data_IF_861896540411
#
_entry.id   IF_861896540411
#
_cell.length_a   1.000
_cell.length_b   1.000
_cell.length_c   1.000
_cell.angle_alpha   90.00
_cell.angle_beta   90.00
_cell.angle_gamma   90.00
#
_symmetry.space_group_name_H-M   'P 1'
#
loop_
_entity.id
_entity.type
_entity.pdbx_description
1 polymer ?
#
# COMPACT_ATOMS: atom_id res chain seq x y z
N UNK A 1 7.14 13.06 4.53
CA UNK A 1 7.39 12.54 4.71
C UNK A 1 6.92 11.24 5.50
N UNK A 2 6.28 11.20 6.51
CA UNK A 2 5.39 10.59 7.08
C UNK A 2 3.80 9.56 6.16
N UNK A 3 3.75 10.29 5.43
CA UNK A 3 2.39 9.76 4.43
C UNK A 3 3.12 8.79 4.08
N UNK A 4 3.83 8.96 3.26
CA UNK A 4 4.73 8.34 1.82
C UNK A 4 5.33 6.84 2.60
N UNK A 5 6.22 7.34 3.53
CA UNK A 5 6.47 5.87 4.33
C UNK A 5 5.34 5.03 4.94
N UNK A 6 4.39 5.59 5.26
CA UNK A 6 3.70 4.67 6.15
C UNK A 6 2.83 3.89 5.12
N UNK A 7 2.60 4.49 3.73
CA UNK A 7 1.80 3.80 2.82
C UNK A 7 2.82 3.05 2.23
N UNK A 8 4.23 2.73 2.02
CA UNK A 8 5.40 2.05 1.42
C UNK A 8 5.07 0.98 3.02
N UNK A 9 5.47 1.61 4.02
CA UNK A 9 5.44 -0.46 4.71
C UNK A 9 4.40 -0.43 4.67
N UNK A 10 3.31 -0.16 4.81
CA UNK A 10 1.58 -0.72 4.71
C UNK A 10 1.53 -1.71 3.67
N UNK A 11 1.73 -1.17 1.98
CA UNK A 11 1.81 -1.84 0.92
C UNK A 11 2.75 -2.75 1.27
N UNK A 12 3.82 -2.87 1.50
CA UNK A 12 5.25 -4.19 1.72
C UNK A 12 4.67 -5.47 2.67
N UNK A 13 4.25 -4.78 3.90
CA UNK A 13 3.53 -5.92 5.00
C UNK A 13 2.51 -6.37 3.94
N UNK A 14 1.54 -6.20 3.31
CA UNK A 14 0.27 -6.89 3.47
C UNK A 14 1.13 -7.81 1.51
N UNK A 15 1.94 -7.41 0.86
CA UNK A 15 2.00 -8.31 -0.17
C UNK A 15 3.33 -9.23 0.28
N UNK A 16 3.77 -9.05 1.92
CA UNK A 16 4.58 -10.37 2.80
C UNK A 16 3.36 -11.15 3.11
N UNK A 17 2.05 -10.83 3.58
CA UNK A 17 1.17 -11.65 3.57
C UNK A 17 0.78 -12.58 2.58
N UNK A 18 0.32 -11.24 1.60
CA UNK A 18 0.05 -12.39 0.24
C UNK A 18 1.11 -13.49 -0.33
N UNK A 19 2.23 -13.45 -0.12
CA UNK A 19 3.39 -14.38 -0.67
C UNK A 19 3.30 -15.83 0.86
N UNK A 20 2.92 -15.40 2.11
CA UNK A 20 2.61 -16.28 3.04
C UNK A 20 1.61 -17.06 2.95
N UNK A 21 0.13 -16.89 2.34
CA UNK A 21 -1.16 -17.04 2.15
C UNK A 21 -1.47 -17.71 1.27
N UNK A 22 -0.19 -17.62 -0.22
CA UNK A 22 -0.82 -17.82 -1.25
C UNK A 22 -2.00 -17.92 -2.11
N UNK A 23 -2.83 -18.46 -2.65
CA UNK A 23 -4.28 -18.15 -3.17
C UNK A 23 -4.92 -18.11 -2.40
N UNK A 24 -4.80 -18.46 -0.99
CA UNK A 24 -5.79 -17.90 0.29
C UNK A 24 -5.98 -16.92 0.56
N UNK A 25 -5.03 -15.71 -0.15
CA UNK A 25 -5.27 -14.35 -0.03
C UNK A 25 -5.47 -13.90 -0.83
N UNK A 26 -6.52 -14.52 -2.12
CA UNK A 26 -6.84 -14.21 -3.13
C UNK A 26 -8.42 -14.06 -3.15
N UNK A 27 -8.60 -14.25 -1.71
CA UNK A 27 -10.49 -14.59 -2.05
C UNK A 27 -11.24 -13.49 -1.73
N UNK A 28 -12.60 -13.46 -2.68
CA UNK A 28 -12.74 -11.48 -2.49
C UNK A 28 -14.07 -11.82 -2.17
N UNK A 29 -15.17 -13.05 -2.38
CA UNK A 29 -16.24 -13.40 -1.45
C UNK A 29 -16.13 -14.93 -1.70
N UNK A 30 -17.79 -15.60 -0.89
CA UNK A 30 -18.29 -16.62 -0.86
C UNK A 30 -17.32 -17.46 0.12
N UNK A 31 -17.90 -18.91 0.03
CA UNK A 31 -18.02 -19.93 1.34
C UNK A 31 -16.75 -20.53 1.64
N UNK A 32 -15.98 -20.48 0.26
CA UNK A 32 -14.61 -20.96 -0.31
C UNK A 32 -13.59 -20.21 0.97
N UNK A 33 -13.71 -18.98 1.40
CA UNK A 33 -12.71 -18.23 2.08
C UNK A 33 -13.22 -17.76 3.41
N UNK A 34 -12.42 -17.73 4.43
CA UNK A 34 -12.55 -17.21 5.91
C UNK A 34 -12.85 -15.91 5.49
N UNK A 35 -13.36 -15.43 7.21
CA UNK A 35 -13.56 -14.00 7.08
C UNK A 35 -12.21 -13.35 7.21
N UNK A 36 -10.62 -13.90 7.81
CA UNK A 36 -10.12 -13.40 7.66
C UNK A 36 -8.41 -13.03 6.10
N UNK A 37 -8.90 -14.20 5.91
CA UNK A 37 -8.84 -14.44 4.16
C UNK A 37 -8.87 -13.00 3.23
N UNK A 38 -10.72 -12.70 3.66
CA UNK A 38 -11.02 -11.90 2.56
C UNK A 38 -10.64 -10.99 3.34
N UNK A 39 -10.14 -10.56 4.50
CA UNK A 39 -10.19 -9.22 5.07
C UNK A 39 -8.27 -8.65 4.51
N UNK A 40 -7.72 -9.72 4.57
CA UNK A 40 -5.91 -9.80 3.91
C UNK A 40 -6.36 -9.00 2.34
N UNK A 41 -7.11 -9.80 1.85
CA UNK A 41 -7.19 -9.90 0.34
C UNK A 41 -7.63 -7.85 0.39
N UNK A 42 -8.73 -7.51 1.05
CA UNK A 42 -9.38 -5.99 1.02
C UNK A 42 -8.42 -5.05 1.01
N UNK A 43 -7.83 -5.83 2.28
CA UNK A 43 -6.65 -5.09 3.15
C UNK A 43 -5.40 -4.73 2.38
N UNK A 44 -5.08 -5.39 1.28
CA UNK A 44 -3.82 -5.52 0.81
C UNK A 44 -4.48 -4.43 -0.64
N UNK A 45 -6.10 -4.80 -1.34
CA UNK A 45 -5.94 -3.82 -2.36
C UNK A 45 -5.93 -2.20 -1.61
N UNK A 46 -6.60 -2.06 -0.49
CA UNK A 46 -6.58 -0.76 0.64
C UNK A 46 -5.44 -0.01 0.30
N UNK A 47 -4.08 -0.97 0.53
CA UNK A 47 -3.10 -0.51 1.06
C UNK A 47 -2.04 0.19 -0.33
N UNK A 48 -3.06 -0.43 -1.86
CA UNK A 48 -2.84 0.37 -3.05
C UNK A 48 -3.23 1.56 -3.12
N UNK A 49 -4.16 1.58 -2.36
CA UNK A 49 -5.46 2.87 -2.89
C UNK A 49 -4.60 4.33 -2.09
N UNK A 50 -4.25 3.91 -0.99
CA UNK A 50 -3.60 4.74 0.11
C UNK A 50 -2.41 5.12 -0.19
N UNK A 51 -1.75 4.89 -1.46
CA UNK A 51 -0.81 5.36 -2.36
C UNK A 51 -0.52 6.35 -3.29
N UNK A 52 -2.08 6.36 -3.30
CA UNK A 52 -2.55 7.34 -4.62
C UNK A 52 -3.19 8.66 -3.72
N UNK A 53 -3.86 7.90 -2.77
CA UNK A 53 -4.96 8.87 -2.28
C UNK A 53 -4.11 10.13 -1.32
N UNK A 54 -4.47 11.34 -1.47
CA UNK A 54 -3.94 11.80 -0.27
C UNK A 54 -2.52 12.61 -1.20
N UNK A 55 -2.49 12.38 -2.38
CA UNK A 55 -1.40 12.88 -3.09
C UNK A 55 -0.66 11.31 -3.56
N UNK A 56 0.15 11.45 -4.73
CA UNK A 56 0.72 9.49 -4.95
C UNK A 56 2.05 10.13 -4.41
N UNK A 57 2.42 8.54 -4.29
CA UNK A 57 3.91 8.23 -3.76
C UNK A 57 4.84 9.75 -4.66
N UNK A 58 4.99 9.22 -6.00
CA UNK A 58 5.88 10.23 -6.87
C UNK A 58 5.69 11.29 -6.60
N UNK A 59 4.24 12.07 -6.15
CA UNK A 59 4.34 13.62 -5.99
C UNK A 59 4.55 13.67 -4.55
N UNK A 60 4.41 12.66 -3.15
CA UNK A 60 5.31 13.06 -2.07
C UNK A 60 6.48 12.93 -2.35
N UNK A 61 7.45 12.15 -2.77
CA UNK A 61 8.98 12.12 -3.25
C UNK A 61 9.21 13.67 -3.76
N UNK A 62 8.61 14.16 -4.66
CA UNK A 62 9.06 15.50 -5.47
C UNK A 62 8.43 16.45 -4.28
N UNK A 63 7.58 16.26 -3.04
CA UNK A 63 7.59 17.46 -2.51
C UNK A 63 9.08 17.32 -1.06
N UNK A 64 9.08 15.76 -0.95
CA UNK A 64 9.97 15.72 -0.19
C UNK A 64 11.55 16.62 -1.17
N UNK A 65 11.82 16.01 -2.12
CA UNK A 65 13.28 16.82 -3.42
C UNK A 65 12.87 17.84 -2.98
N UNK A 66 11.91 18.65 -3.01
CA UNK A 66 12.13 20.35 -3.11
C UNK A 66 12.21 20.68 -1.50
N UNK A 67 11.35 20.43 -0.71
CA UNK A 67 11.46 21.26 0.60
C UNK A 67 12.67 20.18 1.31
N UNK A 68 12.59 19.18 1.60
CA UNK A 68 13.45 19.18 2.52
C UNK A 68 15.01 19.24 1.76
N UNK A 69 15.12 18.54 0.35
CA UNK A 69 16.92 18.16 0.27
C UNK A 69 16.66 19.71 -0.91
N UNK A 70 16.18 20.65 -0.55
CA UNK A 70 16.65 21.65 -1.68
C UNK A 70 16.77 21.69 -3.24
N UNK A 71 16.22 20.37 -3.51
CA UNK A 71 16.56 20.15 -5.53
C UNK A 71 15.85 21.11 -6.37
N UNK A 72 16.14 21.54 -7.48
CA UNK A 72 15.58 22.64 -8.60
C UNK A 72 14.73 21.90 -8.81
N UNK A 73 13.48 22.65 -9.35
CA UNK A 73 12.58 21.70 -9.76
C UNK A 73 12.86 21.88 -11.48
N UNK A 74 12.52 20.83 -11.73
CA UNK A 74 12.46 20.79 -14.04
C UNK A 74 11.41 21.83 -14.41
#
# INVERSE_FOLDING_TARGET
MFKYYGTEVNKRRFELLLDVMGSQALGWEGDGFDSKELAVTRSWLRSKGNSIEGGTSEVQLNVIAKRVLGLPTA
#
